data_IF_497725106777
#
_entry.id   IF_497725106777
#
_cell.length_a   1.000
_cell.length_b   1.000
_cell.length_c   1.000
_cell.angle_alpha   90.00
_cell.angle_beta   90.00
_cell.angle_gamma   90.00
#
_symmetry.space_group_name_H-M   'P 1'
#
loop_
_entity.id
_entity.type
_entity.pdbx_description
1 polymer ?
#
# COMPACT_ATOMS: atom_id res chain seq x y z
N UNK A 1 -16.48 3.28 -45.05
CA UNK A 1 -16.94 3.59 -43.68
C UNK A 1 -15.20 3.38 -43.48
N UNK A 2 -14.62 4.69 -42.71
CA UNK A 2 -13.85 5.12 -41.83
C UNK A 2 -13.46 4.27 -40.98
N UNK A 3 -12.66 3.35 -40.52
CA UNK A 3 -11.90 2.49 -39.53
C UNK A 3 -11.64 3.97 -38.65
N UNK A 4 -11.87 4.15 -37.38
CA UNK A 4 -11.97 4.70 -36.61
C UNK A 4 -10.68 4.13 -35.51
N UNK A 5 -9.62 4.63 -35.77
CA UNK A 5 -8.22 3.66 -34.94
C UNK A 5 -8.73 4.07 -33.34
N UNK A 6 -8.79 2.69 -33.03
CA UNK A 6 -9.38 2.59 -31.37
C UNK A 6 -7.95 2.94 -31.14
N UNK A 7 -7.81 3.97 -30.38
CA UNK A 7 -6.55 4.80 -29.40
C UNK A 7 -6.79 3.73 -27.90
N UNK A 8 -6.31 3.25 -27.83
CA UNK A 8 -6.19 2.46 -26.70
C UNK A 8 -5.07 2.63 -25.94
N UNK A 9 -5.56 3.77 -24.91
CA UNK A 9 -5.00 4.16 -23.82
C UNK A 9 -5.63 4.84 -22.70
N UNK A 10 -5.24 4.71 -21.34
CA UNK A 10 -5.70 5.39 -20.37
C UNK A 10 -4.98 6.61 -20.17
N UNK A 11 -5.73 7.21 -19.47
CA UNK A 11 -5.39 8.80 -19.56
C UNK A 11 -5.05 8.77 -18.12
N UNK A 12 -4.17 9.45 -17.35
CA UNK A 12 -3.30 9.51 -15.85
C UNK A 12 -4.51 9.40 -15.26
N UNK A 13 -5.59 10.44 -14.92
CA UNK A 13 -6.53 10.23 -14.34
C UNK A 13 -7.02 8.91 -13.94
N UNK A 14 -7.76 7.92 -15.25
CA UNK A 14 -8.09 6.73 -14.86
C UNK A 14 -7.38 5.48 -14.84
N UNK A 15 -6.06 5.67 -14.89
CA UNK A 15 -4.84 4.95 -14.27
C UNK A 15 -4.51 5.15 -12.49
N UNK A 16 -4.48 6.54 -12.33
CA UNK A 16 -5.23 6.45 -11.29
C UNK A 16 -6.09 6.20 -10.34
N UNK A 17 -7.37 5.97 -11.02
CA UNK A 17 -8.89 5.68 -10.68
C UNK A 17 -8.57 3.97 -10.35
N UNK A 18 -8.13 3.32 -11.44
CA UNK A 18 -8.39 2.29 -11.69
C UNK A 18 -6.87 1.45 -10.29
N UNK A 19 -5.89 2.35 -10.41
CA UNK A 19 -4.69 1.74 -9.46
C UNK A 19 -5.37 1.37 -7.75
N UNK A 20 -5.76 2.60 -7.81
CA UNK A 20 -6.15 2.93 -6.49
C UNK A 20 -7.55 1.69 -5.74
N UNK A 21 -8.46 1.98 -6.65
CA UNK A 21 -9.51 0.62 -6.51
C UNK A 21 -8.83 -0.63 -6.31
N UNK A 22 -8.28 -0.81 -7.35
CA UNK A 22 -7.51 -2.25 -7.27
C UNK A 22 -6.90 -2.61 -5.91
N UNK A 23 -5.81 -1.60 -5.80
CA UNK A 23 -5.34 -1.38 -4.45
C UNK A 23 -6.16 -1.93 -2.96
N UNK A 24 -7.81 -0.68 -2.76
CA UNK A 24 -8.33 -1.37 -1.57
C UNK A 24 -9.07 -2.90 -1.75
N UNK A 25 -8.83 -3.09 -3.37
CA UNK A 25 -10.19 -4.21 -3.37
C UNK A 25 -8.54 -5.16 -2.84
N UNK A 26 -7.50 -5.18 -3.37
CA UNK A 26 -6.53 -6.29 -2.56
C UNK A 26 -6.18 -6.46 -1.32
N UNK A 27 -6.26 -4.95 -0.56
CA UNK A 27 -6.15 -4.94 0.74
C UNK A 27 -7.93 -5.57 1.49
N UNK A 28 -8.78 -5.26 1.32
CA UNK A 28 -10.05 -5.76 2.08
C UNK A 28 -10.14 -7.35 1.36
N UNK A 29 -9.47 -8.28 0.56
CA UNK A 29 -9.40 -9.68 0.13
C UNK A 29 -8.38 -9.90 1.21
N UNK A 30 -7.35 -9.62 1.27
CA UNK A 30 -6.27 -9.80 2.29
C UNK A 30 -6.38 -9.60 3.71
N UNK A 31 -7.17 -8.33 4.02
CA UNK A 31 -8.00 -8.53 5.53
C UNK A 31 -9.23 -9.87 5.68
N UNK A 32 -9.66 -9.94 4.67
CA UNK A 32 -10.69 -11.20 4.58
C UNK A 32 -10.42 -12.31 4.73
N UNK A 33 -9.30 -12.70 4.41
CA UNK A 33 -8.69 -13.71 4.27
C UNK A 33 -8.04 -14.39 5.76
N UNK A 34 -7.14 -13.35 6.48
CA UNK A 34 -6.90 -13.30 7.57
C UNK A 34 -7.97 -13.17 8.63
N UNK A 35 -8.85 -12.76 8.68
CA UNK A 35 -10.26 -13.24 9.03
C UNK A 35 -10.83 -14.21 9.16
N UNK A 36 -10.96 -14.64 8.35
CA UNK A 36 -11.89 -16.02 8.08
C UNK A 36 -10.64 -17.07 8.35
N UNK A 37 -9.05 -17.03 8.23
CA UNK A 37 -8.24 -18.35 8.10
C UNK A 37 -7.60 -18.45 9.33
N UNK A 38 -6.92 -16.95 10.30
CA UNK A 38 -6.55 -16.91 10.88
C UNK A 38 -6.52 -16.16 12.26
N UNK A 39 -7.16 -17.01 13.27
CA UNK A 39 -7.51 -17.06 14.93
C UNK A 39 -7.36 -15.39 15.12
N UNK A 40 -5.70 -15.05 14.96
CA UNK A 40 -5.32 -13.70 15.23
C UNK A 40 -5.86 -12.44 15.06
N UNK A 41 -6.56 -12.84 13.85
CA UNK A 41 -7.10 -11.50 12.87
C UNK A 41 -8.69 -11.67 13.53
N UNK A 42 -9.55 -10.56 13.77
CA UNK A 42 -11.13 -10.38 13.56
C UNK A 42 -11.78 -9.11 13.31
N UNK A 43 -12.57 -9.56 12.65
CA UNK A 43 -12.89 -8.63 11.95
C UNK A 43 -14.51 -8.54 11.84
N UNK A 44 -15.30 -7.34 12.28
CA UNK A 44 -16.69 -7.66 12.95
C UNK A 44 -17.59 -7.81 11.62
N UNK A 45 -17.45 -7.02 10.68
CA UNK A 45 -18.37 -7.52 9.73
C UNK A 45 -17.00 -7.18 8.02
N UNK A 46 -18.06 -7.54 6.85
CA UNK A 46 -17.38 -6.85 6.08
C UNK A 46 -17.44 -5.23 5.65
N UNK A 47 -18.12 -4.83 6.06
CA UNK A 47 -18.13 -2.97 6.37
C UNK A 47 -17.16 -2.56 6.86
N UNK A 48 -16.53 -2.99 8.28
CA UNK A 48 -15.55 -3.04 9.30
C UNK A 48 -13.94 -3.25 8.04
N UNK A 49 -14.20 -4.76 7.80
CA UNK A 49 -12.88 -4.46 6.94
C UNK A 49 -12.67 -4.06 5.68
N UNK A 50 -13.67 -3.49 4.91
CA UNK A 50 -13.85 -2.91 3.67
C UNK A 50 -13.22 -0.83 4.45
N UNK A 51 -13.60 -0.20 5.46
CA UNK A 51 -13.29 0.54 6.20
C UNK A 51 -12.20 1.06 6.22
N UNK A 52 -11.45 -0.43 7.41
CA UNK A 52 -10.28 -0.77 7.53
C UNK A 52 -8.94 -1.31 6.14
N UNK A 53 -9.51 -1.08 5.08
CA UNK A 53 -9.03 -1.65 4.08
C UNK A 53 -8.49 0.04 3.67
N UNK A 54 -9.62 0.68 3.20
CA UNK A 54 -9.22 2.05 3.10
C UNK A 54 -8.69 2.70 3.78
N UNK A 55 -8.66 2.56 5.27
CA UNK A 55 -7.77 3.28 6.43
C UNK A 55 -6.03 3.14 6.30
N UNK A 56 -6.09 1.54 6.02
CA UNK A 56 -4.47 1.30 5.81
C UNK A 56 -4.40 1.46 4.57
N UNK A 57 -5.10 1.68 3.61
CA UNK A 57 -4.45 2.25 2.33
C UNK A 57 -4.27 3.62 2.42
N UNK A 58 -5.00 4.42 2.88
CA UNK A 58 -4.35 5.48 3.53
C UNK A 58 -3.40 5.80 3.94
N UNK A 59 -3.29 5.67 4.88
CA UNK A 59 -1.95 5.35 6.03
C UNK A 59 -0.91 5.06 5.88
N UNK A 60 -0.55 3.82 4.10
CA UNK A 60 0.33 3.03 3.63
C UNK A 60 0.86 4.58 2.90
N UNK A 61 0.00 5.24 2.36
CA UNK A 61 0.49 6.46 1.17
C UNK A 61 1.22 7.40 2.20
N UNK A 62 0.46 7.85 3.51
CA UNK A 62 0.92 9.06 3.94
C UNK A 62 2.41 8.67 4.68
N UNK A 63 2.34 7.67 5.08
CA UNK A 63 3.71 6.61 5.37
C UNK A 63 4.91 7.37 4.35
N UNK A 64 5.07 6.69 3.36
CA UNK A 64 5.20 6.74 2.31
C UNK A 64 5.86 8.06 1.44
N UNK A 65 4.68 9.01 1.80
CA UNK A 65 5.03 10.36 1.24
C UNK A 65 5.53 11.20 2.34
N UNK A 66 6.01 10.96 4.08
CA UNK A 66 5.95 11.76 5.02
C UNK A 66 8.00 10.72 4.66
N UNK A 67 7.97 9.60 4.45
CA UNK A 67 9.25 9.21 4.32
C UNK A 67 10.44 10.09 3.32
N UNK A 68 9.60 10.19 1.63
CA UNK A 68 10.00 10.37 0.82
C UNK A 68 10.26 12.33 0.87
N UNK A 69 9.35 12.94 2.01
CA UNK A 69 9.50 14.33 2.42
C UNK A 69 11.07 14.36 2.83
N UNK A 70 11.25 13.62 4.21
CA UNK A 70 12.11 13.59 5.37
C UNK A 70 13.38 13.10 4.25
N UNK A 71 13.26 11.96 3.82
CA UNK A 71 14.41 11.45 2.88
C UNK A 71 15.09 12.44 1.86
N UNK A 72 14.33 13.78 1.03
CA UNK A 72 14.78 14.80 0.02
C UNK A 72 15.53 15.86 0.91
N UNK A 73 14.48 16.48 2.36
CA UNK A 73 15.10 17.19 3.16
C UNK A 73 16.78 16.86 3.85
N UNK A 74 17.16 15.51 3.89
CA UNK A 74 18.22 15.01 4.35
C UNK A 74 19.01 15.15 3.48
N UNK A 75 19.02 14.79 2.08
CA UNK A 75 19.51 14.57 0.70
C UNK A 75 20.01 15.87 0.45
N UNK A 76 19.19 17.64 0.27
CA UNK A 76 19.51 18.42 0.15
C UNK A 76 21.13 19.15 1.11
N UNK A 77 21.24 17.84 2.30
CA UNK A 77 22.32 18.52 3.14
C UNK A 77 23.85 18.41 2.82
N UNK A 78 24.93 19.02 2.74
CA UNK A 78 26.29 18.47 2.70
C UNK A 78 26.91 17.80 4.10
N UNK A 79 27.22 16.94 3.43
CA UNK A 79 28.68 15.95 4.41
C UNK A 79 27.42 15.07 5.08
N UNK A 80 28.68 14.26 5.85
CA UNK A 80 28.32 12.98 6.17
C UNK A 80 26.91 12.65 7.40
N UNK A 81 26.67 13.88 8.34
CA UNK A 81 26.55 13.50 9.58
C UNK A 81 24.82 13.71 8.78
N UNK A 82 24.45 14.56 7.57
CA UNK A 82 22.97 14.24 6.75
C UNK A 82 22.61 12.63 6.50
N UNK A 83 23.60 11.67 6.14
CA UNK A 83 23.52 10.43 5.18
C UNK A 83 22.98 9.51 6.61
N UNK A 84 23.36 9.63 7.81
CA UNK A 84 23.42 9.02 9.10
C UNK A 84 22.23 9.61 9.90
N UNK A 85 21.75 10.84 10.11
CA UNK A 85 20.16 10.73 10.25
C UNK A 85 19.59 10.63 9.06
N UNK A 86 19.39 10.34 7.60
CA UNK A 86 18.65 9.74 6.64
C UNK A 86 18.35 8.52 7.15
N UNK A 87 19.50 7.45 7.17
CA UNK A 87 18.96 6.10 7.59
C UNK A 87 18.40 6.05 8.98
N UNK A 88 18.19 6.86 9.80
CA UNK A 88 17.61 6.83 11.08
C UNK A 88 16.49 6.87 11.10
N UNK A 89 16.25 8.39 10.77
CA UNK A 89 15.01 8.47 10.37
C UNK A 89 14.13 8.25 9.32
N UNK A 90 14.66 7.47 8.36
CA UNK A 90 13.87 6.22 7.29
C UNK A 90 13.69 5.27 8.17
N UNK A 91 14.21 4.39 9.13
CA UNK A 91 13.92 3.59 9.77
C UNK A 91 12.97 3.72 10.69
N UNK A 92 12.81 5.11 11.51
CA UNK A 92 12.28 5.21 12.70
C UNK A 92 10.74 5.38 11.76
N UNK A 93 10.66 6.14 10.57
CA UNK A 93 9.36 5.87 9.42
C UNK A 93 8.58 4.95 9.65
N UNK A 94 10.03 3.92 8.94
CA UNK A 94 9.06 2.37 8.25
C UNK A 94 8.43 1.91 9.07
N UNK A 95 9.37 1.64 10.58
CA UNK A 95 9.08 0.94 12.26
C UNK A 95 7.85 1.33 12.23
N UNK A 96 7.84 2.65 12.70
CA UNK A 96 7.07 3.64 13.75
C UNK A 96 6.16 3.94 13.09
N UNK A 97 5.66 4.15 11.55
CA UNK A 97 4.51 4.23 10.49
C UNK A 97 3.63 2.85 11.16
N UNK A 98 4.17 1.31 11.37
CA UNK A 98 3.41 0.06 11.56
C UNK A 98 2.57 0.38 13.17
N UNK A 99 3.26 1.05 13.36
CA UNK A 99 2.78 1.50 15.14
C UNK A 99 1.59 2.30 15.08
N UNK A 100 1.60 3.49 14.36
CA UNK A 100 0.73 4.41 14.43
C UNK A 100 -0.49 3.73 13.71
N UNK A 101 0.05 3.14 12.53
CA UNK A 101 -1.13 2.11 11.39
C UNK A 101 -1.96 0.89 12.95
N UNK A 102 -1.61 0.52 13.38
CA UNK A 102 -2.09 -0.58 14.32
C UNK A 102 -2.88 0.75 15.52
N UNK A 103 -2.33 1.37 15.78
CA UNK A 103 -3.40 2.24 17.10
C UNK A 103 -4.05 3.36 16.09
N UNK A 104 -4.00 3.69 14.90
CA UNK A 104 -5.10 4.22 14.20
C UNK A 104 -6.59 3.60 13.82
N UNK A 105 -6.09 1.85 13.93
CA UNK A 105 -7.11 1.12 13.73
C UNK A 105 -7.28 0.75 15.13
N UNK A 106 -6.82 1.29 16.35
CA UNK A 106 -7.88 0.81 17.69
C UNK A 106 -8.09 1.65 17.84
N UNK A 107 -8.06 3.35 17.32
CA UNK A 107 -8.84 4.30 17.88
C UNK A 107 -10.39 4.54 16.97
N UNK A 108 -10.06 4.25 15.88
CA UNK A 108 -10.96 3.97 14.72
C UNK A 108 -11.94 3.18 14.89
N UNK A 109 -11.44 1.85 15.36
CA UNK A 109 -12.65 0.72 15.13
C UNK A 109 -12.45 0.06 16.63
N UNK A 110 -11.67 0.13 17.28
CA UNK A 110 -11.40 -0.49 18.74
C UNK A 110 -11.85 -1.86 18.19
N UNK A 111 -12.75 -2.33 19.26
CA UNK A 111 -12.87 -3.83 19.69
C UNK A 111 -13.65 -4.31 18.11
N UNK A 112 -14.02 -3.38 17.51
CA UNK A 112 -14.31 -4.34 15.95
C UNK A 112 -13.57 -4.79 15.15
N UNK A 113 -11.96 -4.45 15.00
CA UNK A 113 -11.00 -4.78 14.12
C UNK A 113 -9.94 -5.24 15.06
N UNK A 114 -9.72 -6.67 15.59
CA UNK A 114 -8.87 -7.20 16.88
C UNK A 114 -7.83 -7.99 15.96
N UNK A 115 -6.70 -7.31 16.22
CA UNK A 115 -5.37 -8.24 15.96
C UNK A 115 -4.87 -8.31 17.63
N UNK A 116 -5.03 -10.14 17.86
CA UNK A 116 -4.54 -10.72 18.97
C UNK A 116 -3.37 -11.56 18.68
N UNK A 117 -2.88 -12.29 19.43
CA UNK A 117 -1.84 -13.48 19.66
C UNK A 117 -0.59 -12.99 20.40
N UNK A 118 0.39 -13.03 19.69
CA UNK A 118 1.59 -12.85 20.28
C UNK A 118 2.20 -11.39 20.20
N UNK A 119 2.74 -10.58 21.24
CA UNK A 119 3.11 -9.21 21.30
C UNK A 119 2.01 -8.26 21.38
N UNK A 120 0.59 -8.65 21.81
CA UNK A 120 -0.54 -8.13 21.59
C UNK A 120 -1.32 -7.35 20.38
N UNK A 121 -1.15 -8.61 19.48
CA UNK A 121 -1.01 -7.97 17.93
C UNK A 121 -0.45 -8.02 17.08
N UNK A 122 0.31 -7.52 18.01
CA UNK A 122 1.68 -6.60 16.69
C UNK A 122 2.35 -7.88 15.63
N UNK A 123 2.38 -8.96 15.90
CA UNK A 123 2.72 -10.01 15.00
C UNK A 123 1.91 -10.28 13.71
N UNK A 124 0.48 -10.25 14.14
CA UNK A 124 -0.62 -10.47 13.36
C UNK A 124 -0.68 -8.97 12.61
N UNK A 125 -0.96 -7.85 13.02
CA UNK A 125 -0.82 -6.84 12.25
C UNK A 125 0.39 -6.68 11.06
N UNK A 126 1.68 -7.11 11.81
CA UNK A 126 2.73 -7.14 10.95
C UNK A 126 2.71 -8.15 9.19
N UNK A 127 2.49 -9.31 9.88
CA UNK A 127 2.31 -10.33 8.75
C UNK A 127 1.00 -9.92 7.74
N UNK A 128 0.00 -9.43 8.41
CA UNK A 128 -1.13 -8.29 7.69
C UNK A 128 -0.47 -7.64 6.51
N UNK A 129 0.16 -6.74 6.57
CA UNK A 129 1.10 -5.44 6.55
C UNK A 129 1.72 -6.05 5.06
N UNK A 130 2.59 -7.29 5.73
CA UNK A 130 3.08 -7.47 4.70
C UNK A 130 2.96 -8.23 3.67
N UNK A 131 1.57 -9.35 3.80
CA UNK A 131 1.02 -9.91 2.85
C UNK A 131 0.00 -9.19 1.94
N UNK A 132 -0.50 -8.27 2.55
CA UNK A 132 -0.79 -6.52 1.84
C UNK A 132 0.29 -5.96 0.69
N UNK A 133 1.31 -5.75 1.05
CA UNK A 133 2.43 -4.82 0.44
C UNK A 133 2.79 -5.84 -0.76
N UNK A 134 3.00 -7.16 -0.65
CA UNK A 134 3.43 -8.53 -1.49
C UNK A 134 2.15 -8.14 -2.27
N UNK A 135 0.84 -8.39 -2.38
CA UNK A 135 -0.19 -8.85 -3.20
C UNK A 135 -0.29 -7.89 -4.10
N UNK A 136 0.02 -6.39 -3.65
CA UNK A 136 -0.21 -5.30 -4.17
C UNK A 136 0.87 -5.00 -5.22
N UNK A 137 1.92 -5.42 -5.14
CA UNK A 137 3.31 -5.78 -5.74
C UNK A 137 3.19 -7.09 -7.28
N UNK A 138 2.42 -7.91 -6.38
CA UNK A 138 1.98 -8.89 -7.36
C UNK A 138 1.06 -8.12 -8.39
N UNK A 139 -0.24 -7.64 -8.12
CA UNK A 139 -1.37 -7.50 -8.93
C UNK A 139 -0.65 -6.23 -9.85
N UNK A 140 -0.42 -5.12 -8.77
CA UNK A 140 0.55 -3.54 -9.48
C UNK A 140 1.33 -4.39 -11.11
N UNK A 141 2.32 -5.65 -10.58
CA UNK A 141 2.90 -5.96 -12.04
C UNK A 141 2.32 -6.55 -13.24
N UNK A 142 0.99 -7.02 -12.99
CA UNK A 142 0.53 -8.19 -13.41
C UNK A 142 -0.34 -7.18 -14.42
N UNK A 143 -0.83 -5.80 -13.48
CA UNK A 143 -1.45 -4.65 -14.20
C UNK A 143 -0.67 -4.06 -14.97
N UNK A 144 0.48 -3.89 -14.67
CA UNK A 144 1.81 -3.33 -15.42
C UNK A 144 2.20 -4.53 -16.86
N UNK A 145 2.33 -5.35 -16.57
CA UNK A 145 2.94 -6.32 -17.70
C UNK A 145 1.88 -6.79 -18.94
N UNK A 146 0.78 -6.34 -18.60
CA UNK A 146 -1.10 -6.38 -19.45
C UNK A 146 -0.99 -5.36 -20.14
N UNK A 147 -0.20 -3.99 -19.73
CA UNK A 147 -0.25 -2.79 -20.51
C UNK A 147 0.40 -2.71 -21.67
N UNK A 148 -0.37 -2.08 -22.82
CA UNK A 148 -0.14 -3.01 -24.29
C UNK A 148 0.84 -1.88 -24.85
N UNK A 149 1.62 -1.49 -23.84
CA UNK A 149 2.66 -0.42 -24.73
C UNK A 149 3.95 -1.43 -25.16
N UNK A 150 3.33 -1.49 -26.10
CA UNK A 150 4.18 -2.17 -27.56
C UNK A 150 5.49 -1.34 -27.70
N UNK A 151 6.53 -2.66 -27.13
CA UNK A 151 7.86 -1.95 -27.32
C UNK A 151 7.77 -1.32 -29.02
N UNK A 152 7.82 -0.14 -29.24
CA UNK A 152 7.60 0.51 -30.36
C UNK A 152 8.85 -0.28 -31.02
N UNK A 153 8.88 -0.68 -32.46
CA UNK A 153 10.36 -1.37 -33.23
C UNK A 153 10.86 -0.06 -33.18
N UNK A 154 11.76 0.07 -32.66
CA UNK A 154 13.37 0.44 -33.20
C UNK A 154 13.40 0.40 -34.53
N UNK A 155 13.59 1.09 -35.56
CA UNK A 155 13.45 1.42 -37.02
C UNK A 155 12.47 1.23 -37.73
N UNK A 156 12.14 2.16 -37.94
CA UNK A 156 11.49 2.51 -39.61
C UNK A 156 11.03 4.24 -39.79
N UNK A 157 12.40 4.53 -39.95
CA UNK A 157 12.76 5.58 -41.34
C UNK A 157 14.37 5.68 -40.72
#
# INVERSE_FOLDING_TARGET
MSNIEKVYGFNTPQRLFVGYSLAVLVDLTVLNFFDEYWEFVNIESFTISFAAAILLQLLLKLSIGLEHKIADYFKSKPGTAPKVFRGISTYIILVGSKFVMLEAINIMFGDKVDFSGPWNGVVAFFAVVFVILISEVIVSKIYFALDDSSKTPENAQ
#
